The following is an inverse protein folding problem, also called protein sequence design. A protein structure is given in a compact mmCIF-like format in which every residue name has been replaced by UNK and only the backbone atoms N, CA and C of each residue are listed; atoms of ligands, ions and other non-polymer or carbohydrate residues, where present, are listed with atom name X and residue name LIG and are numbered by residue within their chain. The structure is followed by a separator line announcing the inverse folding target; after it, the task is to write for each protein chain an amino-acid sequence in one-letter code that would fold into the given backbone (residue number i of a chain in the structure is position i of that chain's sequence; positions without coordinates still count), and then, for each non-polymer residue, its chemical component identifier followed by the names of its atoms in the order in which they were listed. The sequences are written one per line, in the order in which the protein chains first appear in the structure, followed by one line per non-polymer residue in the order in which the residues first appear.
data_IF_344612125156
#
_entry.id   IF_344612125156
#
_cell.length_a   1.000
_cell.length_b   1.000
_cell.length_c   1.000
_cell.angle_alpha   90.00
_cell.angle_beta   90.00
_cell.angle_gamma   90.00
#
_symmetry.space_group_name_H-M   'P 1'
#
loop_
_entity.id
_entity.type
_entity.pdbx_description
1 polymer ?
#
# COMPACT_ATOMS: atom_id res chain seq x y z
N UNK A 1 47.69 27.50 21.75
CA UNK A 1 46.22 27.35 21.33
C UNK A 1 45.64 26.56 19.79
N UNK A 2 44.64 25.36 19.93
CA UNK A 2 44.39 25.18 18.63
C UNK A 2 43.02 25.29 18.42
N UNK A 3 42.64 26.17 17.50
CA UNK A 3 41.58 26.57 16.55
C UNK A 3 40.91 26.12 16.09
N UNK A 4 41.00 24.32 15.80
CA UNK A 4 40.58 23.65 14.92
C UNK A 4 40.14 22.61 15.99
N UNK A 5 38.76 22.35 16.38
CA UNK A 5 37.70 21.31 16.82
C UNK A 5 36.80 20.42 15.46
N UNK A 6 36.89 19.60 15.45
CA UNK A 6 36.26 18.46 14.29
C UNK A 6 34.89 18.87 14.52
N UNK A 7 33.61 19.11 14.09
CA UNK A 7 32.16 19.04 14.56
C UNK A 7 32.08 17.49 14.88
N UNK A 8 31.56 17.16 15.85
CA UNK A 8 31.00 15.81 15.99
C UNK A 8 30.08 15.63 15.16
N UNK A 9 29.94 14.24 14.20
CA UNK A 9 28.86 14.09 13.61
C UNK A 9 27.68 13.03 15.03
N UNK A 10 26.95 14.37 15.20
CA UNK A 10 25.86 14.29 15.67
C UNK A 10 25.47 12.80 15.26
N UNK A 11 24.97 11.44 15.27
CA UNK A 11 24.20 10.52 14.13
C UNK A 11 23.06 11.21 14.69
N UNK A 12 22.05 11.98 13.21
CA UNK A 12 20.83 12.03 13.52
C UNK A 12 19.90 10.47 13.67
N UNK A 13 19.21 10.54 14.95
CA UNK A 13 17.83 9.78 14.87
C UNK A 13 16.53 10.14 14.64
N UNK A 14 16.60 9.79 13.14
CA UNK A 14 15.01 9.58 13.17
C UNK A 14 14.15 8.62 13.53
N UNK A 15 13.01 9.81 14.16
CA UNK A 15 12.19 8.83 14.49
C UNK A 15 11.23 7.81 13.77
N UNK A 16 11.39 6.91 14.51
CA UNK A 16 10.56 5.71 13.62
C UNK A 16 8.89 6.06 13.72
N UNK A 17 8.19 5.94 12.44
CA UNK A 17 6.72 6.14 12.17
C UNK A 17 6.07 5.67 13.60
N UNK A 18 4.38 6.66 14.27
CA UNK A 18 4.20 6.15 14.88
C UNK A 18 3.27 4.78 14.27
N UNK A 19 2.98 3.49 15.28
CA UNK A 19 2.32 2.44 15.06
C UNK A 19 0.78 2.16 14.66
N UNK A 20 0.31 3.77 15.01
CA UNK A 20 -1.04 3.76 14.93
C UNK A 20 -1.35 4.29 13.26
N UNK A 21 -2.34 3.85 13.20
CA UNK A 21 -3.42 4.26 12.14
C UNK A 21 -4.00 5.27 12.09
N UNK A 22 -3.71 6.92 12.03
CA UNK A 22 -4.47 8.07 11.70
C UNK A 22 -5.99 7.82 11.06
N UNK A 23 -6.79 8.62 10.84
CA UNK A 23 -7.39 8.87 10.09
C UNK A 23 -7.32 9.27 8.78
N UNK A 24 -6.16 9.95 8.49
CA UNK A 24 -5.75 10.16 7.13
C UNK A 24 -5.45 9.12 6.36
N UNK A 25 -4.40 8.15 7.12
CA UNK A 25 -3.88 6.97 6.63
C UNK A 25 -5.09 6.17 6.47
N UNK A 26 -5.93 5.90 7.27
CA UNK A 26 -7.07 4.96 7.21
C UNK A 26 -7.74 5.67 5.67
N UNK A 27 -8.02 6.88 5.34
CA UNK A 27 -8.41 7.42 3.99
C UNK A 27 -7.91 7.13 3.07
N UNK A 28 -6.38 6.94 2.78
CA UNK A 28 -5.61 6.58 2.21
C UNK A 28 -6.00 5.00 2.00
N UNK A 29 -5.68 4.49 2.62
CA UNK A 29 -6.40 2.58 2.74
C UNK A 29 -7.66 2.44 1.84
N UNK A 30 -8.62 3.65 2.58
CA UNK A 30 -10.20 3.20 1.87
C UNK A 30 -9.86 3.42 0.46
N UNK A 31 -8.97 4.77 -0.28
CA UNK A 31 -9.02 5.18 -1.44
C UNK A 31 -8.38 4.20 -2.27
N UNK A 32 -7.30 3.94 -1.69
CA UNK A 32 -6.28 2.21 -2.66
C UNK A 32 -7.01 1.20 -2.78
N UNK A 33 -7.67 0.67 -1.33
CA UNK A 33 -8.85 -0.82 -1.36
C UNK A 33 -10.20 -0.39 -2.71
N UNK A 34 -10.75 0.98 -3.12
CA UNK A 34 -11.72 1.01 -3.46
C UNK A 34 -10.84 1.13 -5.13
N UNK A 35 -9.75 1.89 -5.25
CA UNK A 35 -9.03 1.64 -6.84
C UNK A 35 -8.88 -0.06 -7.05
N UNK A 36 -8.60 -0.70 -6.28
CA UNK A 36 -7.97 -1.77 -6.38
C UNK A 36 -9.28 -3.00 -6.72
N UNK A 37 -10.34 -2.61 -6.22
CA UNK A 37 -11.53 -3.09 -6.14
C UNK A 37 -12.37 -2.93 -7.38
N UNK A 38 -12.26 -1.75 -7.81
CA UNK A 38 -12.87 -1.29 -9.55
C UNK A 38 -11.84 -1.67 -10.26
N UNK A 39 -10.34 -1.67 -10.45
CA UNK A 39 -9.88 -2.23 -11.55
C UNK A 39 -10.20 -4.18 -11.61
N UNK A 40 -9.95 -4.80 -10.36
CA UNK A 40 -9.54 -6.10 -10.39
C UNK A 40 -11.40 -6.37 -11.29
N UNK A 41 -12.75 -5.89 -11.12
CA UNK A 41 -13.95 -5.85 -11.65
C UNK A 41 -13.55 -5.58 -12.88
N UNK A 42 -13.11 -4.34 -13.39
CA UNK A 42 -13.60 -4.31 -14.84
C UNK A 42 -11.76 -5.40 -15.55
N UNK A 43 -11.30 -5.58 -14.85
CA UNK A 43 -9.97 -6.77 -15.24
C UNK A 43 -10.52 -8.14 -15.92
N UNK A 44 -11.36 -8.45 -14.87
CA UNK A 44 -12.25 -9.05 -14.98
C UNK A 44 -13.52 -8.95 -16.24
N UNK A 45 -14.35 -7.96 -16.30
CA UNK A 45 -15.01 -8.05 -17.20
C UNK A 45 -14.15 -7.78 -18.30
N UNK A 46 -13.67 -7.14 -18.52
CA UNK A 46 -12.55 -7.01 -19.81
C UNK A 46 -12.51 -8.58 -20.40
N UNK A 47 -11.90 -9.23 -19.49
CA UNK A 47 -11.36 -11.08 -19.87
C UNK A 47 -12.54 -11.96 -20.50
N UNK A 48 -13.89 -11.68 -20.27
CA UNK A 48 -14.53 -12.06 -20.66
C UNK A 48 -15.37 -11.99 -21.63
N UNK A 49 -14.96 -10.29 -21.75
CA UNK A 49 -15.49 -10.10 -23.33
C UNK A 49 -14.59 -9.41 -24.75
N UNK A 50 -12.80 -9.92 -24.26
CA UNK A 50 -12.47 -10.06 -24.90
C UNK A 50 -12.19 -11.07 -25.79
N UNK A 51 -11.48 -11.66 -27.34
CA UNK A 51 -11.56 -12.97 -27.96
C UNK A 51 -10.08 -12.90 -28.73
N UNK A 52 -9.26 -11.98 -28.07
CA UNK A 52 -8.16 -11.96 -28.53
C UNK A 52 -7.22 -13.06 -27.28
N UNK A 53 -6.76 -14.07 -27.11
CA UNK A 53 -6.22 -14.87 -26.10
C UNK A 53 -5.29 -14.54 -25.51
N UNK A 54 -3.97 -13.50 -25.70
CA UNK A 54 -3.01 -13.13 -25.49
C UNK A 54 -3.48 -12.03 -24.08
N UNK A 55 -4.49 -11.06 -24.93
CA UNK A 55 -5.15 -9.93 -23.79
C UNK A 55 -5.44 -10.62 -22.79
N UNK A 56 -6.88 -11.65 -23.33
CA UNK A 56 -7.37 -11.89 -22.15
C UNK A 56 -6.67 -12.28 -20.64
N UNK A 57 -5.43 -13.22 -21.12
CA UNK A 57 -4.51 -14.14 -20.27
C UNK A 57 -3.68 -12.35 -19.12
N UNK A 58 -3.69 -11.27 -20.29
CA UNK A 58 -2.66 -10.46 -19.44
C UNK A 58 -4.14 -9.42 -18.15
N UNK A 59 -5.78 -9.51 -18.95
CA UNK A 59 -6.54 -9.01 -17.95
C UNK A 59 -6.87 -9.89 -16.59
N UNK A 60 -6.65 -11.32 -17.12
CA UNK A 60 -6.97 -12.16 -16.22
C UNK A 60 -5.76 -11.92 -14.84
N UNK A 61 -4.56 -11.84 -15.54
CA UNK A 61 -3.44 -11.33 -14.59
C UNK A 61 -3.58 -10.58 -13.79
N UNK A 62 -3.34 -9.37 -14.37
CA UNK A 62 -4.11 -8.01 -13.85
C UNK A 62 -5.12 -7.70 -12.76
N UNK A 63 -6.10 -8.42 -13.14
CA UNK A 63 -7.42 -8.73 -12.27
C UNK A 63 -6.66 -9.88 -10.66
N UNK A 64 -6.36 -10.69 -11.21
CA UNK A 64 -5.77 -11.43 -9.76
C UNK A 64 -4.22 -10.11 -8.93
N UNK A 65 -3.39 -9.55 -9.96
CA UNK A 65 -2.82 -8.47 -9.32
C UNK A 65 -3.70 -7.65 -8.21
N UNK A 66 -4.74 -7.21 -8.70
CA UNK A 66 -5.28 -5.79 -8.13
C UNK A 66 -6.08 -7.03 -6.91
N UNK A 67 -6.63 -7.60 -7.12
CA UNK A 67 -7.03 -8.19 -5.95
C UNK A 67 -6.37 -8.96 -4.70
N UNK A 68 -4.95 -9.44 -5.11
CA UNK A 68 -3.58 -9.65 -4.13
C UNK A 68 -2.99 -8.07 -3.12
N UNK A 69 -3.57 -6.95 -4.02
CA UNK A 69 -2.83 -6.10 -3.04
C UNK A 69 -4.05 -5.12 -2.52
N UNK A 70 -6.47 -5.71 -2.98
CA UNK A 70 -6.79 -5.43 -2.21
C UNK A 70 -6.74 -5.82 -0.77
N UNK A 71 -6.26 -7.35 -0.80
CA UNK A 71 -6.31 -8.74 0.55
C UNK A 71 -4.88 -8.17 1.10
N UNK A 72 -3.92 -7.50 0.84
CA UNK A 72 -2.74 -7.46 1.30
C UNK A 72 -3.03 -5.78 2.34
N UNK A 73 -3.92 -5.00 1.86
CA UNK A 73 -4.40 -3.63 1.94
C UNK A 73 -5.04 -3.79 3.35
N UNK A 74 -6.32 -4.87 3.32
CA UNK A 74 -7.09 -5.47 4.22
C UNK A 74 -6.67 -5.99 5.34
N UNK A 75 -5.82 -7.21 5.16
CA UNK A 75 -4.85 -7.54 6.37
C UNK A 75 -4.09 -6.67 7.02
N UNK A 76 -3.27 -5.34 6.53
CA UNK A 76 -2.92 -4.39 7.27
C UNK A 76 -3.34 -3.50 7.85
N UNK A 77 -4.89 -3.08 7.14
CA UNK A 77 -5.60 -2.72 8.09
C UNK A 77 -6.16 -3.14 9.62
N UNK A 78 -6.78 -4.60 9.44
CA UNK A 78 -6.70 -6.07 10.13
C UNK A 78 -5.80 -5.95 11.42
N UNK A 79 -4.43 -5.84 11.07
CA UNK A 79 -3.28 -5.94 11.98
C UNK A 79 -3.23 -4.87 12.58
N UNK A 80 -3.99 -3.89 12.10
CA UNK A 80 -3.74 -2.50 12.97
C UNK A 80 -5.07 -1.85 13.89
N UNK A 81 -6.01 -3.07 13.90
CA UNK A 81 -7.06 -3.04 14.74
C UNK A 81 -6.62 -3.67 15.91
N UNK A 82 -5.57 -3.70 16.58
CA UNK A 82 -4.25 -4.05 17.86
C UNK A 82 -3.54 -3.51 18.88
N UNK A 83 -3.48 -2.12 18.18
CA UNK A 83 -2.47 -1.09 18.88
C UNK A 83 -3.55 -0.45 19.77
N UNK A 84 -2.79 -0.12 21.01
CA UNK A 84 -3.57 0.83 22.23
C UNK A 84 -3.21 2.13 21.24
N UNK A 85 -4.79 2.38 21.42
CA UNK A 85 -5.50 3.79 21.58
C UNK A 85 -5.02 4.64 22.53
N UNK A 86 -4.22 5.46 22.36
CA UNK A 86 -3.38 6.30 23.18
C UNK A 86 -3.81 7.72 23.63
#
# INVERSE_FOLDING_TARGET
MNLFSEPKNEQMLYPEPPKMISTKDFLYYKDMMSWNLSAAKKMNWASQNCQLPDLKKEFEAAEQMHVNHYDELLKTLQQSEGGPVS
#
